data_IF_322326968298
#
_entry.id   IF_322326968298
#
_cell.length_a   1.000
_cell.length_b   1.000
_cell.length_c   1.000
_cell.angle_alpha   90.00
_cell.angle_beta   90.00
_cell.angle_gamma   90.00
#
_symmetry.space_group_name_H-M   'P 1'
#
loop_
_entity.id
_entity.type
_entity.pdbx_description
1 polymer ?
#
# COMPACT_ATOMS: atom_id res chain seq x y z
N UNK A 1 1.74 25.99 -7.91
CA UNK A 1 1.25 24.65 -7.18
C UNK A 1 1.62 23.99 -6.57
N UNK A 2 1.01 23.13 -5.70
CA UNK A 2 1.12 22.31 -4.50
C UNK A 2 2.68 22.18 -4.35
N UNK A 3 3.41 22.10 -3.51
CA UNK A 3 4.62 21.29 -3.60
C UNK A 3 4.72 19.69 -3.29
N UNK A 4 5.71 19.10 -3.97
CA UNK A 4 5.53 17.69 -3.85
C UNK A 4 6.71 17.63 -3.67
N UNK A 5 6.79 16.38 -2.35
CA UNK A 5 8.10 16.02 -2.50
C UNK A 5 8.64 14.36 -2.38
N UNK A 6 9.70 14.05 -2.77
CA UNK A 6 9.79 12.63 -3.28
C UNK A 6 9.73 11.78 -2.21
N UNK A 7 9.00 10.60 -2.85
CA UNK A 7 8.50 9.40 -2.14
C UNK A 7 9.94 8.51 -1.92
N UNK A 8 10.31 8.32 -0.72
CA UNK A 8 11.64 7.25 -0.19
C UNK A 8 10.95 6.07 -0.55
N UNK A 9 11.26 5.19 -1.28
CA UNK A 9 11.21 4.24 -1.28
C UNK A 9 11.95 3.26 -0.81
N UNK A 10 12.70 3.42 -0.66
CA UNK A 10 13.87 2.57 0.45
C UNK A 10 13.60 2.53 1.51
N UNK A 11 12.92 3.85 2.42
CA UNK A 11 12.54 3.37 3.67
C UNK A 11 11.09 2.55 3.39
N UNK A 12 10.38 2.14 2.11
CA UNK A 12 9.07 1.60 2.43
C UNK A 12 9.67 -0.08 2.63
N UNK A 13 10.58 -0.26 1.40
CA UNK A 13 11.40 -2.00 2.21
C UNK A 13 12.14 -1.93 3.11
N UNK A 14 12.87 -1.08 3.73
CA UNK A 14 13.22 -0.97 5.19
C UNK A 14 11.92 -1.59 6.11
N UNK A 15 10.90 -0.95 6.02
CA UNK A 15 9.69 -1.78 6.54
C UNK A 15 9.26 -2.42 6.73
N UNK A 16 9.03 -2.67 5.31
CA UNK A 16 8.32 -4.08 5.18
C UNK A 16 9.76 -5.37 5.43
N UNK A 17 10.64 -5.06 5.49
CA UNK A 17 11.47 -6.12 5.55
C UNK A 17 11.06 -6.79 7.61
N UNK A 18 11.38 -5.21 7.78
CA UNK A 18 11.16 -5.74 9.64
C UNK A 18 9.87 -5.90 9.93
N UNK A 19 8.95 -5.81 9.39
CA UNK A 19 7.41 -5.50 10.20
C UNK A 19 6.71 -6.98 9.02
N UNK A 20 6.88 -7.88 7.80
CA UNK A 20 6.42 -8.15 7.01
C UNK A 20 5.82 -9.60 7.49
N UNK A 21 6.80 -9.94 8.46
CA UNK A 21 6.72 -11.76 9.46
C UNK A 21 6.37 -11.05 10.61
N UNK A 22 5.89 -9.94 11.14
CA UNK A 22 4.85 -9.37 12.59
C UNK A 22 4.75 -8.21 12.66
N UNK A 23 3.51 -8.14 13.64
CA UNK A 23 2.90 -6.93 13.26
C UNK A 23 4.08 -6.14 14.64
N UNK A 24 4.10 -4.40 14.12
CA UNK A 24 4.57 -3.58 14.53
C UNK A 24 3.83 -3.22 15.46
N UNK A 25 4.03 -2.94 16.83
CA UNK A 25 3.45 -2.54 18.16
C UNK A 25 2.81 -0.78 18.21
N UNK A 26 3.46 0.06 17.20
CA UNK A 26 2.80 1.19 17.03
C UNK A 26 1.36 1.14 16.49
N UNK A 27 0.88 0.00 16.06
CA UNK A 27 -0.57 0.09 15.57
C UNK A 27 -0.96 -0.96 15.66
N UNK A 28 -2.05 -1.17 15.90
CA UNK A 28 -2.95 -2.43 16.36
C UNK A 28 -2.87 -3.41 15.37
N UNK A 29 -3.56 -4.31 15.83
CA UNK A 29 -3.48 -5.72 14.98
C UNK A 29 -4.30 -6.24 14.29
N UNK A 30 -4.56 -5.80 12.92
CA UNK A 30 -6.07 -6.08 12.52
C UNK A 30 -5.91 -7.86 11.69
N UNK A 31 -5.12 -9.04 12.11
CA UNK A 31 -4.70 -10.02 11.67
C UNK A 31 -6.30 -10.35 11.99
N UNK A 32 -7.10 -10.65 12.80
CA UNK A 32 -8.52 -11.51 13.01
C UNK A 32 -9.49 -10.61 12.81
N UNK A 33 -9.56 -9.08 12.32
CA UNK A 33 -10.71 -8.24 12.13
C UNK A 33 -10.45 -7.89 11.03
N UNK A 34 -9.77 -7.96 9.68
CA UNK A 34 -9.93 -7.56 8.16
C UNK A 34 -9.36 -6.37 8.16
N UNK A 35 -8.70 -6.11 6.88
CA UNK A 35 -7.81 -4.95 6.99
C UNK A 35 -6.61 -4.72 6.98
N UNK A 36 -5.51 -5.96 7.49
CA UNK A 36 -4.20 -6.21 7.71
C UNK A 36 -3.82 -5.62 6.59
N UNK A 37 -4.30 -6.71 5.50
CA UNK A 37 -3.34 -6.20 4.51
C UNK A 37 -2.92 -4.91 4.15
N UNK A 38 -4.22 -3.90 4.13
CA UNK A 38 -4.51 -2.72 3.46
C UNK A 38 -3.42 -1.30 4.93
N UNK A 39 -3.52 -1.95 6.06
CA UNK A 39 -3.38 -1.62 7.12
C UNK A 39 -1.07 -1.87 7.15
N UNK A 40 -0.72 -2.32 6.67
CA UNK A 40 0.88 -3.40 6.62
C UNK A 40 0.91 -2.33 5.32
N UNK A 41 0.32 -1.82 3.94
CA UNK A 41 0.25 -1.31 3.07
C UNK A 41 0.24 0.40 3.74
N UNK A 42 -0.40 0.87 4.46
CA UNK A 42 -0.64 2.22 4.91
C UNK A 42 0.34 2.18 5.90
N UNK A 43 1.25 1.25 6.71
CA UNK A 43 2.25 1.35 7.58
C UNK A 43 4.03 1.58 6.36
N UNK A 44 3.50 1.12 5.87
CA UNK A 44 4.98 1.08 4.33
C UNK A 44 5.03 2.16 3.72
N UNK A 45 3.36 3.00 3.45
CA UNK A 45 3.32 3.99 2.74
C UNK A 45 3.71 5.23 3.37
N UNK A 46 3.50 5.17 4.87
CA UNK A 46 3.76 5.94 5.80
C UNK A 46 5.55 6.11 5.88
N UNK A 47 5.80 5.21 6.04
CA UNK A 47 7.34 5.15 6.31
C UNK A 47 8.20 5.59 5.16
N UNK A 48 7.95 5.50 3.80
CA UNK A 48 8.19 6.15 2.61
C UNK A 48 7.45 7.43 2.68
N UNK A 49 6.68 7.97 2.85
CA UNK A 49 6.42 9.31 2.88
C UNK A 49 6.40 10.26 4.00
N UNK A 50 6.51 10.19 4.66
CA UNK A 50 6.16 10.71 6.11
C UNK A 50 5.73 11.52 6.59
N UNK A 51 4.14 11.29 5.95
CA UNK A 51 2.85 12.27 5.69
C UNK A 51 1.79 11.59 6.23
N UNK A 52 0.83 11.59 7.09
CA UNK A 52 -0.41 11.39 6.97
C UNK A 52 -1.69 12.51 6.68
N UNK A 53 -2.60 11.97 5.97
CA UNK A 53 -3.30 13.10 5.46
C UNK A 53 -4.71 13.23 6.44
N UNK A 54 -4.78 13.93 7.28
CA UNK A 54 -5.88 14.14 8.95
C UNK A 54 -7.03 14.60 8.16
N UNK A 55 -7.47 14.79 6.78
CA UNK A 55 -8.72 15.03 6.40
C UNK A 55 -9.51 14.34 6.83
N UNK A 56 -10.71 14.96 7.77
CA UNK A 56 -12.03 14.25 8.49
C UNK A 56 -12.46 13.24 7.36
N UNK A 57 -13.34 11.97 7.94
CA UNK A 57 -13.42 11.32 6.60
C UNK A 57 -12.74 10.68 5.75
N UNK A 58 -12.30 11.57 4.60
CA UNK A 58 -11.33 11.42 3.40
C UNK A 58 -10.18 11.67 3.08
N UNK A 59 -9.66 12.16 4.54
CA UNK A 59 -8.02 11.60 4.58
C UNK A 59 -7.68 9.94 4.61
N UNK A 60 -6.09 10.44 4.99
CA UNK A 60 -5.68 8.44 5.28
C UNK A 60 -4.79 9.01 6.30
N UNK A 61 -5.05 8.54 7.55
CA UNK A 61 -4.14 8.88 8.66
C UNK A 61 -4.64 7.83 9.86
N UNK A 62 -4.03 7.25 10.90
CA UNK A 62 -4.05 6.74 11.58
C UNK A 62 -3.47 7.41 12.92
N UNK A 63 -4.43 7.23 14.31
CA UNK A 63 -3.56 7.72 15.45
C UNK A 63 -3.97 6.47 16.84
N UNK A 64 -4.96 6.15 16.41
CA UNK A 64 -5.74 4.96 17.47
C UNK A 64 -6.35 3.84 16.29
N UNK A 65 -6.84 2.61 16.81
CA UNK A 65 -7.69 1.94 16.11
C UNK A 65 -9.14 2.71 16.07
N UNK A 66 -9.91 3.06 16.94
CA UNK A 66 -11.15 4.11 17.23
C UNK A 66 -10.74 5.32 15.66
N UNK A 67 -9.52 5.40 16.05
CA UNK A 67 -9.13 6.76 15.47
C UNK A 67 -8.13 6.58 14.16
N UNK A 68 -8.79 6.48 13.30
CA UNK A 68 -8.04 6.26 11.91
C UNK A 68 -9.60 6.80 10.67
N UNK A 69 -8.78 6.95 9.96
CA UNK A 69 -9.85 6.66 8.65
C UNK A 69 -9.99 5.67 8.07
N UNK A 70 -10.91 5.50 7.40
CA UNK A 70 -11.48 4.00 6.12
C UNK A 70 -10.14 3.57 5.32
N UNK A 71 -9.71 4.67 4.60
CA UNK A 71 -8.30 4.66 3.52
C UNK A 71 -7.07 3.76 4.35
N UNK A 72 -7.13 3.89 5.34
CA UNK A 72 -6.10 3.51 6.12
C UNK A 72 -5.90 1.87 6.09
N UNK A 73 -7.26 1.24 6.19
CA UNK A 73 -7.49 -0.64 6.32
C UNK A 73 -8.52 -0.97 5.41
N UNK A 74 -8.71 -0.01 4.24
CA UNK A 74 -9.93 -0.72 3.21
C UNK A 74 -9.11 -0.24 1.95
N UNK A 75 -8.85 -1.52 1.27
CA UNK A 75 -8.34 -1.80 0.29
C UNK A 75 -9.08 -0.93 -0.76
N UNK A 76 -10.57 -0.59 -1.14
CA UNK A 76 -11.11 0.37 -1.81
C UNK A 76 -10.76 1.82 -1.53
N UNK A 77 -10.99 2.04 -0.46
CA UNK A 77 -10.71 3.46 0.06
C UNK A 77 -9.53 4.24 0.25
N UNK A 78 -8.23 3.16 0.34
CA UNK A 78 -6.71 3.37 0.08
C UNK A 78 -6.38 3.87 -1.63
N UNK A 79 -7.50 2.59 -2.27
CA UNK A 79 -7.12 3.52 -4.09
C UNK A 79 -8.08 4.72 -4.22
N UNK A 80 -9.34 5.02 -4.10
CA UNK A 80 -9.62 6.16 -3.78
C UNK A 80 -9.07 7.32 -3.55
N UNK A 81 -8.23 7.44 -2.31
CA UNK A 81 -7.46 8.37 -1.56
C UNK A 81 -6.50 8.38 -2.07
N UNK A 82 -5.69 7.49 -2.81
CA UNK A 82 -4.72 7.49 -3.25
C UNK A 82 -4.59 8.27 -5.22
N UNK A 83 -5.21 7.70 -5.72
CA UNK A 83 -6.17 8.63 -6.67
C UNK A 83 -6.59 9.76 -7.10
N UNK A 84 -7.51 10.03 -6.31
CA UNK A 84 -8.00 11.33 -6.04
C UNK A 84 -7.23 12.91 -5.22
N UNK A 85 -6.03 12.23 -4.43
CA UNK A 85 -5.89 13.06 -3.70
C UNK A 85 -5.20 14.36 -4.16
N UNK A 86 -5.06 15.49 -3.81
CA UNK A 86 -4.52 16.67 -4.59
C UNK A 86 -4.36 17.49 -3.51
N UNK A 87 -4.18 16.67 -2.07
CA UNK A 87 -3.42 17.53 -0.84
C UNK A 87 -2.76 16.68 -0.34
N UNK A 88 -2.34 17.60 1.33
CA UNK A 88 -1.29 16.72 2.28
C UNK A 88 -1.11 15.41 2.15
N UNK A 89 0.03 14.64 2.07
CA UNK A 89 -0.06 12.94 1.91
C UNK A 89 0.38 12.38 0.12
N UNK A 90 0.67 11.19 0.35
CA UNK A 90 0.57 10.51 -1.17
C UNK A 90 -0.30 10.46 -1.71
N UNK A 91 0.05 10.04 -3.25
CA UNK A 91 -0.97 10.24 -3.81
C UNK A 91 0.29 9.00 -5.17
N UNK A 92 -1.19 8.41 -5.98
CA UNK A 92 -0.69 7.11 -6.97
C UNK A 92 -1.52 7.84 -8.47
N UNK A 93 -1.15 6.78 -9.12
CA UNK A 93 -1.65 6.91 -10.57
C UNK A 93 -1.84 5.48 -11.00
N UNK A 94 -3.05 4.99 -11.51
CA UNK A 94 -3.25 3.81 -11.48
C UNK A 94 -2.43 3.52 -13.12
N UNK A 95 -1.69 2.69 -13.21
CA UNK A 95 -0.81 2.21 -14.59
C UNK A 95 -0.58 0.81 -15.18
N UNK A 96 -0.15 0.35 -15.82
CA UNK A 96 0.40 -0.86 -16.57
C UNK A 96 1.67 -1.48 -15.28
N UNK A 97 1.61 -3.07 -15.51
CA UNK A 97 2.39 -3.43 -15.25
C UNK A 97 4.41 -3.21 -15.17
N UNK A 98 4.47 -2.52 -16.78
CA UNK A 98 5.85 -2.17 -16.92
C UNK A 98 6.15 -0.95 -15.94
N UNK A 99 5.25 0.07 -15.53
CA UNK A 99 6.15 0.96 -14.98
C UNK A 99 5.91 0.72 -13.12
N UNK A 100 5.51 -0.50 -12.55
CA UNK A 100 5.52 -0.16 -11.24
C UNK A 100 7.26 -0.53 -10.92
N UNK A 101 7.10 0.73 -9.76
CA UNK A 101 8.30 0.48 -9.50
C UNK A 101 8.23 -0.34 -7.91
N UNK A 102 9.43 0.03 -6.79
CA UNK A 102 9.52 -0.98 -5.76
C UNK A 102 9.25 0.44 -4.97
N UNK A 103 8.15 -0.55 -3.81
CA UNK A 103 7.93 0.62 -2.92
C UNK A 103 6.13 0.89 -3.64
N UNK A 104 5.92 0.51 -4.74
CA UNK A 104 4.45 0.96 -5.23
C UNK A 104 3.20 -0.28 -4.74
N UNK A 105 1.91 0.41 -4.61
CA UNK A 105 1.17 -0.61 -4.03
C UNK A 105 0.40 -1.13 -5.23
N UNK A 106 0.14 -3.13 -4.75
CA UNK A 106 -0.99 -3.68 -5.83
C UNK A 106 -1.80 -3.94 -5.87
N UNK A 107 -2.98 -3.71 -5.89
CA UNK A 107 -4.35 -4.70 -5.45
C UNK A 107 -5.19 -5.57 -6.06
N UNK A 108 -4.89 -6.54 -5.25
CA UNK A 108 -6.03 -8.09 -6.52
C UNK A 108 -7.47 -7.78 -5.97
N UNK A 109 -8.09 -8.60 -7.18
CA UNK A 109 -9.45 -8.41 -6.76
C UNK A 109 -10.01 -10.16 -7.55
N UNK A 110 -11.48 -10.23 -7.25
CA UNK A 110 -11.98 -10.92 -8.05
C UNK A 110 -13.77 -10.40 -8.50
N UNK A 111 -14.44 -10.96 -9.30
CA UNK A 111 -15.81 -10.63 -10.12
C UNK A 111 -16.57 -10.69 -9.28
N UNK A 112 -16.59 -11.61 -7.72
CA UNK A 112 -17.53 -11.89 -6.98
C UNK A 112 -17.49 -10.91 -5.68
N UNK A 113 -16.04 -10.27 -5.34
CA UNK A 113 -15.88 -9.52 -4.04
C UNK A 113 -15.08 -7.51 -4.78
N UNK A 114 -14.98 -7.80 -6.19
CA UNK A 114 -14.21 -6.77 -6.10
C UNK A 114 -12.98 -7.06 -5.31
N UNK A 115 -12.13 -5.54 -5.54
CA UNK A 115 -10.77 -5.91 -4.66
C UNK A 115 -10.85 -5.97 -3.52
N UNK A 116 -10.14 -6.59 -2.93
CA UNK A 116 -9.71 -7.33 -1.43
C UNK A 116 -8.57 -7.73 -1.03
N UNK A 117 -6.94 -7.37 -1.92
CA UNK A 117 -5.99 -7.51 -0.55
C UNK A 117 -5.02 -6.56 -1.38
N UNK A 118 -4.16 -5.96 -0.23
CA UNK A 118 -3.36 -5.00 -0.91
C UNK A 118 -1.76 -5.73 -0.57
N UNK A 119 -1.09 -5.08 -1.54
CA UNK A 119 0.41 -6.23 -1.45
C UNK A 119 0.87 -4.46 -1.82
N UNK A 120 2.34 -4.67 -1.36
CA UNK A 120 3.50 -3.69 -1.61
C UNK A 120 4.68 -4.18 -1.83
N UNK A 121 4.87 -3.83 -3.28
CA UNK A 121 5.98 -4.19 -4.01
C UNK A 121 7.20 -3.85 -3.26
N UNK A 122 8.03 -4.83 -2.80
CA UNK A 122 9.70 -5.05 -2.44
C UNK A 122 10.71 -5.11 -2.93
N UNK A 123 10.44 -5.59 -4.34
CA UNK A 123 11.72 -6.18 -4.75
C UNK A 123 11.08 -5.96 -6.28
N UNK A 124 12.02 -5.55 -6.97
CA UNK A 124 11.58 -6.34 -8.77
C UNK A 124 13.16 -6.46 -9.27
N UNK A 125 13.21 -8.20 -9.49
CA UNK A 125 14.44 -8.50 -10.58
C UNK A 125 14.15 -8.62 -11.52
N UNK A 126 14.48 -7.61 -12.73
CA UNK A 126 14.48 -7.72 -13.93
C UNK A 126 13.52 -6.73 -14.52
N UNK A 127 12.52 -6.76 -15.94
CA UNK A 127 11.77 -5.96 -16.43
C UNK A 127 11.25 -6.42 -15.26
N UNK A 128 9.86 -5.51 -15.03
CA UNK A 128 8.14 -5.59 -14.12
C UNK A 128 7.58 -6.48 -15.06
N UNK A 129 7.24 -7.59 -14.24
CA UNK A 129 6.63 -8.87 -15.01
C UNK A 129 6.05 -9.27 -13.75
N UNK A 130 4.66 -10.44 -13.56
CA UNK A 130 4.45 -10.97 -12.67
C UNK A 130 5.62 -11.81 -12.20
N UNK A 131 6.18 -12.34 -13.02
CA UNK A 131 7.23 -13.84 -12.55
C UNK A 131 8.41 -12.86 -11.94
N UNK A 132 8.56 -11.38 -11.64
CA UNK A 132 9.86 -10.85 -11.61
C UNK A 132 9.46 -9.91 -10.41
N UNK A 133 7.90 -9.43 -9.92
CA UNK A 133 7.50 -8.44 -9.09
C UNK A 133 7.72 -8.77 -7.42
N UNK A 134 7.86 -9.08 -6.44
CA UNK A 134 8.24 -9.74 -4.99
C UNK A 134 7.32 -8.67 -4.86
N UNK A 135 6.19 -9.26 -3.79
CA UNK A 135 5.96 -8.07 -2.99
C UNK A 135 5.81 -8.84 -1.37
N UNK A 136 5.25 -7.75 -0.33
CA UNK A 136 5.18 -8.01 0.91
C UNK A 136 3.66 -7.96 1.26
N UNK A 137 3.06 -8.60 2.33
CA UNK A 137 1.50 -8.50 2.86
C UNK A 137 1.33 -9.02 4.04
N UNK A 138 0.49 -8.66 4.79
CA UNK A 138 -0.07 -9.11 6.11
C UNK A 138 -1.37 -10.23 5.83
N UNK A 139 -1.79 -10.62 4.85
CA UNK A 139 -2.19 -11.69 5.01
C UNK A 139 -1.76 -12.76 5.04
N UNK A 140 -1.71 -13.87 5.28
CA UNK A 140 -0.96 -15.66 5.76
C UNK A 140 0.90 -14.55 5.34
N UNK A 141 1.02 -13.39 5.94
CA UNK A 141 2.69 -12.96 6.15
C UNK A 141 3.16 -13.44 5.48
N UNK A 142 3.37 -12.15 4.48
CA UNK A 142 4.40 -12.68 2.96
C UNK A 142 5.56 -11.46 2.97
N UNK A 143 6.76 -11.90 3.33
CA UNK A 143 8.23 -11.15 2.45
C UNK A 143 8.47 -11.57 1.61
N UNK A 144 8.77 -10.76 0.20
CA UNK A 144 9.36 -10.75 -0.96
C UNK A 144 8.79 -12.25 -1.61
N UNK A 145 7.45 -12.12 -1.23
CA UNK A 145 6.47 -13.66 -2.50
C UNK A 145 6.74 -13.38 -3.62
N UNK A 146 6.38 -13.91 -5.03
CA UNK A 146 6.42 -13.76 -6.07
C UNK A 146 4.93 -13.12 -6.83
N UNK A 147 4.78 -12.40 -7.26
CA UNK A 147 3.32 -12.23 -7.44
C UNK A 147 2.42 -13.02 -8.06
N UNK A 148 2.96 -13.87 -9.50
CA UNK A 148 2.03 -15.11 -9.93
C UNK A 148 1.92 -16.04 -9.10
N UNK A 149 2.67 -16.13 -7.83
CA UNK A 149 2.24 -17.49 -6.87
C UNK A 149 0.90 -16.93 -6.30
N UNK A 150 -0.13 -15.96 -6.39
CA UNK A 150 -1.47 -15.71 -6.26
C UNK A 150 -1.69 -15.62 -7.19
N UNK A 151 -3.42 -16.07 -7.25
CA UNK A 151 -4.20 -16.68 -7.54
C UNK A 151 -5.89 -15.43 -7.37
N UNK A 152 -6.06 -14.95 -8.55
CA UNK A 152 -6.50 -13.47 -8.66
C UNK A 152 -7.69 -13.20 -10.07
N UNK A 153 -8.43 -12.77 -10.10
CA UNK A 153 -9.30 -12.43 -11.26
C UNK A 153 -9.20 -11.10 -11.58
N UNK A 154 -8.92 -9.92 -11.06
CA UNK A 154 -8.37 -8.65 -11.29
C UNK A 154 -7.11 -8.10 -10.43
N UNK A 155 -6.67 -7.21 -11.17
CA UNK A 155 -5.42 -6.54 -10.42
C UNK A 155 -5.19 -5.17 -11.31
N UNK A 156 -4.57 -4.26 -10.04
CA UNK A 156 -4.48 -2.94 -10.64
C UNK A 156 -3.21 -2.69 -9.90
N UNK A 157 -2.38 -1.90 -10.19
CA UNK A 157 -0.96 -1.40 -10.17
C UNK A 157 -1.17 0.01 -9.75
N UNK A 158 -0.87 0.71 -8.63
CA UNK A 158 -0.68 1.77 -8.20
C UNK A 158 0.78 2.32 -7.86
N UNK A 159 1.46 3.09 -8.88
CA UNK A 159 2.37 4.08 -8.55
C UNK A 159 2.39 5.12 -8.15
N UNK A 160 3.26 5.28 -7.28
CA UNK A 160 2.98 6.38 -6.07
C UNK A 160 4.02 7.70 -7.01
N UNK A 161 3.27 8.48 -7.25
CA UNK A 161 3.77 9.84 -7.78
C UNK A 161 4.57 10.36 -6.89
N UNK A 162 4.50 11.08 -5.83
CA UNK A 162 5.01 11.56 -4.59
C UNK A 162 4.16 11.76 -3.16
N UNK A 163 4.09 13.12 -2.75
CA UNK A 163 4.11 13.79 -1.76
C UNK A 163 3.91 14.49 -1.58
N UNK A 164 2.48 15.44 -1.68
CA UNK A 164 1.77 16.83 -1.28
C UNK A 164 1.97 17.13 0.02
N UNK A 165 2.82 18.11 0.22
CA UNK A 165 2.92 18.67 1.65
C UNK A 165 2.40 20.18 1.97
#
# INVERSE_FOLDING_TARGET
>A
MPKIMNYNRENVVKYAEKWALRRNPGYYDFSNLGGDCTNFCSQCLYAGSGIMNYTSVHGWFYSSAEKRTPSWTGVNFLYNFLTTNKKRGPFAVQTDIEKIEVGDIIQLGNSKKGFYHSLVVTLINGVPSEGTIYISTHTMDFFNRLLNQYIYEKIRFLSIGGVYV
#
